data_IF_544405023222
#
_entry.id   IF_544405023222
#
_cell.length_a   1.000
_cell.length_b   1.000
_cell.length_c   1.000
_cell.angle_alpha   90.00
_cell.angle_beta   90.00
_cell.angle_gamma   90.00
#
_symmetry.space_group_name_H-M   'P 1'
#
loop_
_entity.id
_entity.type
_entity.pdbx_description
1 polymer ?
#
# COMPACT_ATOMS: atom_id res chain seq x y z
N UNK A 1 0.14 3.42 -5.45
CA UNK A 1 -0.29 2.46 -5.20
C UNK A 1 -0.90 1.25 -5.12
N UNK A 2 -0.42 0.16 -5.86
CA UNK A 2 -1.39 -1.32 -6.61
C UNK A 2 -1.12 -1.96 -5.60
N UNK A 3 -2.61 -3.00 -5.85
CA UNK A 3 -2.50 -4.60 -5.22
C UNK A 3 -3.37 -5.22 -6.21
N UNK A 4 -2.47 -6.45 -6.13
CA UNK A 4 -2.94 -8.00 -6.63
C UNK A 4 -3.72 -8.70 -5.52
N UNK A 5 -4.69 -9.35 -5.89
CA UNK A 5 -5.70 -10.50 -5.28
C UNK A 5 -6.20 -11.65 -6.45
N UNK A 6 -5.03 -12.61 -6.07
CA UNK A 6 -5.60 -13.90 -7.14
C UNK A 6 -6.75 -14.63 -6.45
N UNK A 7 -7.53 -14.79 -7.69
CA UNK A 7 -8.78 -15.72 -7.60
C UNK A 7 -8.76 -16.63 -8.84
N UNK A 8 -9.36 -17.51 -8.83
CA UNK A 8 -9.93 -18.79 -10.00
C UNK A 8 -8.78 -19.18 -10.79
N UNK A 9 -9.12 -18.51 -11.92
CA UNK A 9 -8.24 -18.03 -13.16
C UNK A 9 -7.59 -16.73 -12.96
N UNK A 10 -7.05 -16.13 -12.46
CA UNK A 10 -6.44 -15.00 -12.55
C UNK A 10 -6.42 -13.96 -11.51
N UNK A 11 -6.05 -12.83 -11.48
CA UNK A 11 -5.35 -11.96 -10.65
C UNK A 11 -6.46 -10.91 -10.56
N UNK A 12 -6.67 -10.35 -9.58
CA UNK A 12 -7.57 -9.65 -9.72
C UNK A 12 -6.66 -8.00 -9.63
N UNK A 13 -6.59 -6.96 -10.47
CA UNK A 13 -5.72 -5.95 -9.91
C UNK A 13 -6.72 -4.51 -9.69
N UNK A 14 -5.88 -3.55 -8.76
CA UNK A 14 -6.72 -1.89 -8.76
C UNK A 14 -5.21 -0.89 -8.26
N UNK A 15 -5.66 0.13 -7.93
CA UNK A 15 -5.05 0.79 -7.56
C UNK A 15 -5.63 1.97 -6.59
N UNK A 16 -5.12 2.60 -5.54
CA UNK A 16 -5.19 3.77 -5.20
C UNK A 16 -4.27 4.46 -5.52
N UNK A 17 -5.41 5.88 -5.86
CA UNK A 17 -4.31 7.15 -6.27
C UNK A 17 -5.29 8.52 -5.84
N UNK A 18 -4.79 9.76 -5.37
CA UNK A 18 -3.34 9.61 -4.90
C UNK A 18 -3.03 9.08 -3.75
N UNK A 19 -1.56 9.03 -3.97
CA UNK A 19 -0.77 8.24 -2.62
C UNK A 19 0.13 9.83 -2.04
N UNK A 20 -0.12 10.01 -0.99
CA UNK A 20 0.78 11.44 0.01
C UNK A 20 1.87 10.35 0.66
N UNK A 21 3.13 10.85 0.43
CA UNK A 21 3.82 10.33 1.15
C UNK A 21 5.03 10.73 1.50
N UNK A 22 5.57 10.81 3.36
CA UNK A 22 6.74 11.66 3.43
C UNK A 22 7.92 10.61 4.23
N UNK A 23 8.74 11.16 4.02
CA UNK A 23 10.14 10.48 4.43
C UNK A 23 11.02 11.56 4.99
N UNK A 24 10.94 11.45 6.50
CA UNK A 24 11.19 12.38 7.32
C UNK A 24 13.09 11.39 7.77
N UNK A 25 14.28 12.15 8.09
CA UNK A 25 15.31 11.65 8.36
C UNK A 25 15.64 12.30 9.56
N UNK A 26 15.97 12.08 10.48
CA UNK A 26 16.89 12.48 11.89
C UNK A 26 17.71 13.07 11.59
N UNK A 27 18.27 13.49 12.83
CA UNK A 27 19.96 14.18 12.54
C UNK A 27 20.65 13.19 13.08
N UNK A 28 20.01 11.59 13.56
CA UNK A 28 20.79 10.61 13.64
C UNK A 28 20.83 9.51 12.77
N UNK A 29 19.97 9.79 11.63
CA UNK A 29 19.84 8.95 10.64
C UNK A 29 18.90 8.30 10.63
N UNK A 30 18.05 8.23 11.83
CA UNK A 30 16.88 7.13 11.93
C UNK A 30 15.42 7.82 10.66
N UNK A 31 15.26 6.91 9.73
CA UNK A 31 14.55 7.48 8.63
C UNK A 31 12.61 6.88 9.10
N UNK A 32 11.50 7.75 8.84
CA UNK A 32 10.67 7.62 9.21
C UNK A 32 9.59 7.71 7.83
N UNK A 33 8.80 6.89 7.57
CA UNK A 33 8.47 6.59 6.32
C UNK A 33 6.59 6.90 6.33
N UNK A 34 6.14 7.66 6.39
CA UNK A 34 4.53 8.06 6.37
C UNK A 34 3.80 8.13 5.39
N UNK A 35 2.61 7.04 5.09
CA UNK A 35 2.06 7.30 3.39
C UNK A 35 0.56 7.57 3.99
N UNK A 36 -0.24 7.85 2.70
CA UNK A 36 -1.76 7.61 2.93
C UNK A 36 -2.51 8.10 1.40
N UNK A 37 -3.86 7.36 1.62
CA UNK A 37 -4.31 7.46 0.37
C UNK A 37 -5.49 6.96 0.74
N UNK A 38 -6.46 8.06 -0.39
CA UNK A 38 -7.79 8.09 0.14
C UNK A 38 -8.77 6.60 -0.59
N UNK A 39 -9.28 6.34 0.35
CA UNK A 39 -10.33 4.99 0.05
C UNK A 39 -11.29 4.99 -1.51
N UNK A 40 -11.83 6.43 -1.70
CA UNK A 40 -12.45 7.18 -3.10
C UNK A 40 -11.32 7.55 -3.73
N UNK A 41 -10.06 6.85 -3.78
CA UNK A 41 -8.92 6.98 -4.76
C UNK A 41 -9.10 5.39 -5.31
N UNK A 42 -9.79 4.90 -5.39
CA UNK A 42 -10.31 3.30 -5.83
C UNK A 42 -9.98 3.21 -7.31
N UNK A 43 -9.14 2.34 -7.91
CA UNK A 43 -8.52 2.44 -9.53
C UNK A 43 -9.61 0.74 -10.01
N UNK A 44 -10.26 0.39 -10.31
CA UNK A 44 -10.11 -1.00 -10.62
C UNK A 44 -10.86 -1.25 -12.22
N UNK A 45 -10.56 -2.32 -13.14
CA UNK A 45 -10.93 -2.38 -14.56
C UNK A 45 -12.32 -1.94 -14.35
N UNK A 46 -12.94 -2.79 -14.31
CA UNK A 46 -14.65 -2.76 -13.62
C UNK A 46 -14.85 -1.71 -12.81
N UNK A 47 -15.75 -0.50 -13.88
CA UNK A 47 -16.34 1.07 -12.65
C UNK A 47 -17.22 0.30 -11.81
N UNK A 48 -18.18 -1.13 -12.06
CA UNK A 48 -19.12 -1.25 -11.37
C UNK A 48 -18.73 -1.30 -10.35
N UNK A 49 -17.45 -2.13 -10.30
CA UNK A 49 -16.31 -2.53 -8.83
C UNK A 49 -16.34 -1.46 -7.88
N UNK A 50 -15.75 -0.25 -8.72
CA UNK A 50 -15.27 0.67 -7.62
C UNK A 50 -16.73 0.87 -6.66
N UNK A 51 -17.67 0.85 -6.81
CA UNK A 51 -18.81 1.70 -5.57
C UNK A 51 -18.67 0.24 -4.53
N UNK A 52 -18.80 -1.03 -5.15
CA UNK A 52 -18.35 -2.49 -4.20
C UNK A 52 -17.49 -2.33 -3.37
N UNK A 53 -16.16 -1.96 -3.83
CA UNK A 53 -15.06 -1.80 -2.95
C UNK A 53 -15.55 -1.06 -2.08
N UNK A 54 -16.08 0.41 -1.59
CA UNK A 54 -16.09 1.07 -1.30
C UNK A 54 -17.22 0.67 0.22
N UNK A 55 -17.76 0.24 -0.30
CA UNK A 55 -18.96 -0.84 0.25
C UNK A 55 -18.48 -1.21 2.14
N UNK A 56 -19.24 -1.64 2.83
CA UNK A 56 -18.75 -1.95 4.23
C UNK A 56 -18.24 -3.49 4.03
N UNK A 57 -18.84 -4.58 3.36
CA UNK A 57 -17.88 -5.71 3.10
C UNK A 57 -16.13 -5.63 2.25
N UNK A 58 -15.92 -4.34 2.45
CA UNK A 58 -14.60 -4.09 1.62
C UNK A 58 -14.38 -3.16 2.47
N UNK A 59 -13.85 -1.88 1.90
CA UNK A 59 -13.10 -1.06 2.83
C UNK A 59 -13.90 0.05 3.54
N UNK A 60 -15.28 -0.15 3.19
CA UNK A 60 -16.46 0.86 4.34
C UNK A 60 -15.38 2.36 4.38
N UNK A 61 -15.65 2.74 2.89
CA UNK A 61 -15.61 4.08 3.09
C UNK A 61 -15.82 5.39 3.67
N UNK A 62 -17.31 4.76 4.04
CA UNK A 62 -18.06 6.08 5.20
C UNK A 62 -17.74 6.37 6.42
N UNK A 63 -17.12 5.15 6.98
CA UNK A 63 -16.33 4.56 8.56
C UNK A 63 -15.19 4.66 7.82
N UNK A 64 -14.41 4.61 7.36
CA UNK A 64 -12.70 4.38 7.00
C UNK A 64 -11.81 4.95 5.88
N UNK A 65 -12.50 6.66 5.72
CA UNK A 65 -12.42 6.84 4.48
C UNK A 65 -10.84 7.04 3.57
N UNK A 66 -9.61 6.34 4.47
CA UNK A 66 -8.43 6.78 4.63
C UNK A 66 -7.66 5.15 4.32
N UNK A 67 -6.80 5.22 4.12
CA UNK A 67 -5.72 4.11 3.94
C UNK A 67 -4.38 4.71 4.87
N UNK A 68 -2.99 4.36 5.53
CA UNK A 68 -2.56 5.27 5.69
C UNK A 68 -1.34 3.92 6.12
N UNK A 69 0.20 4.43 6.27
CA UNK A 69 1.32 3.72 6.64
C UNK A 69 2.14 4.65 7.22
N UNK A 70 2.51 3.98 8.86
CA UNK A 70 3.61 4.73 9.17
C UNK A 70 4.50 3.41 9.71
N UNK A 71 5.96 3.58 9.35
CA UNK A 71 7.24 2.77 9.87
C UNK A 71 7.26 2.71 10.97
N UNK A 72 7.75 1.99 11.29
CA UNK A 72 8.55 1.35 12.91
C UNK A 72 10.05 1.02 12.93
N UNK A 73 10.46 0.57 11.23
CA UNK A 73 11.83 0.10 11.37
C UNK A 73 12.35 0.41 9.95
N UNK A 74 13.53 0.70 9.81
CA UNK A 74 14.20 0.75 8.64
C UNK A 74 14.99 0.61 8.59
N UNK A 75 15.43 -0.41 8.33
CA UNK A 75 16.88 -1.48 7.82
C UNK A 75 17.29 -1.92 6.61
N UNK A 76 19.08 -1.82 6.43
CA UNK A 76 19.19 -1.95 5.16
C UNK A 76 19.37 -3.43 5.12
N UNK A 77 18.72 -3.98 3.88
CA UNK A 77 18.64 -5.69 3.60
C UNK A 77 19.71 -5.89 3.09
N UNK A 78 21.23 -5.45 2.39
CA UNK A 78 22.11 -5.13 1.19
C UNK A 78 21.35 -5.38 -0.26
N UNK A 79 20.50 -6.10 -0.64
CA UNK A 79 20.26 -5.46 -2.48
C UNK A 79 18.85 -4.28 -1.94
N UNK A 80 18.61 -3.94 -1.03
CA UNK A 80 17.37 -3.01 -1.09
C UNK A 80 17.26 -2.66 0.57
N UNK A 81 16.01 -2.41 0.84
CA UNK A 81 15.80 -1.92 2.65
C UNK A 81 14.52 -3.16 2.96
N UNK A 82 14.58 -3.39 4.29
CA UNK A 82 13.32 -3.61 4.77
C UNK A 82 12.81 -2.99 5.50
N UNK A 83 11.36 -3.07 5.70
CA UNK A 83 10.29 -1.97 6.27
C UNK A 83 9.58 -2.45 7.14
N UNK A 84 9.40 -2.53 8.57
CA UNK A 84 8.46 -2.69 9.40
C UNK A 84 7.12 -1.43 9.66
N UNK A 85 6.28 -1.33 9.70
CA UNK A 85 5.09 -0.21 9.73
C UNK A 85 3.97 -1.15 10.38
N UNK A 86 3.15 0.39 10.96
CA UNK A 86 1.90 0.05 11.19
C UNK A 86 0.95 0.05 9.68
N UNK A 87 0.08 -0.55 9.12
CA UNK A 87 -0.71 -0.25 8.47
C UNK A 87 -2.04 -0.60 8.52
N UNK A 88 -2.59 0.83 8.08
CA UNK A 88 -4.10 0.99 8.69
C UNK A 88 -5.38 0.87 7.67
N UNK A 89 -5.90 -0.30 7.75
CA UNK A 89 -7.04 -0.71 6.65
C UNK A 89 -8.37 -1.01 7.30
N UNK A 90 -9.69 -0.19 6.84
CA UNK A 90 -10.66 -0.27 7.19
C UNK A 90 -10.77 -0.12 8.78
N UNK A 91 -10.05 0.72 9.35
CA UNK A 91 -10.03 0.81 11.00
C UNK A 91 -9.24 0.09 11.47
N UNK A 92 -8.56 -0.67 11.10
CA UNK A 92 -8.08 -1.94 11.81
C UNK A 92 -6.04 -1.26 11.28
N UNK A 93 -5.54 -1.30 12.55
CA UNK A 93 -4.17 -0.96 12.45
C UNK A 93 -3.36 -2.69 12.88
N UNK A 94 -2.15 -3.25 11.57
CA UNK A 94 -1.31 -4.25 11.89
C UNK A 94 -0.43 -4.25 11.48
N UNK A 95 0.56 -4.38 12.48
CA UNK A 95 2.52 -4.36 12.09
C UNK A 95 2.24 -5.29 10.55
N UNK A 96 2.78 -4.50 9.79
CA UNK A 96 3.14 -5.27 8.56
C UNK A 96 5.04 -5.27 7.93
N UNK A 97 5.30 -6.36 7.27
CA UNK A 97 6.48 -5.72 6.86
C UNK A 97 7.04 -5.91 5.19
N UNK A 98 7.61 -4.63 4.73
CA UNK A 98 8.05 -4.92 3.57
C UNK A 98 9.14 -5.09 3.15
N UNK A 99 9.34 -5.09 1.65
CA UNK A 99 10.92 -4.88 0.79
C UNK A 99 10.45 -3.70 0.26
N UNK A 100 12.01 -3.48 -0.15
CA UNK A 100 11.82 -2.26 -1.04
C UNK A 100 13.38 -1.82 -1.53
N UNK A 101 13.35 -1.94 -2.57
CA UNK A 101 14.17 -1.04 -3.61
C UNK A 101 14.48 0.18 -3.76
N UNK A 102 15.68 1.06 -3.35
CA UNK A 102 16.03 2.43 -3.65
C UNK A 102 16.37 2.55 -5.10
N UNK A 103 16.11 3.52 -6.07
CA UNK A 103 16.26 3.76 -6.92
C UNK A 103 17.60 4.46 -6.93
N UNK A 104 18.57 4.82 -8.26
CA UNK A 104 19.52 5.80 -8.21
C UNK A 104 18.47 7.09 -8.12
N UNK A 105 19.65 8.03 -7.45
CA UNK A 105 19.16 9.25 -7.17
C UNK A 105 19.70 9.87 -8.22
N UNK A 106 18.22 11.27 -8.73
CA UNK A 106 18.60 11.65 -10.23
C UNK A 106 18.39 13.46 -9.44
N UNK A 107 18.46 13.84 -10.76
CA UNK A 107 18.50 15.39 -10.22
C UNK A 107 17.36 16.30 -11.33
N UNK A 108 16.34 16.50 -10.43
CA UNK A 108 15.51 17.63 -11.83
C UNK A 108 14.87 18.77 -10.85
N UNK A 109 15.39 19.74 -11.83
CA UNK A 109 15.59 21.28 -11.55
C UNK A 109 16.10 21.71 -10.46
N UNK A 110 17.71 20.91 -10.17
CA UNK A 110 17.97 21.55 -9.26
C UNK A 110 18.08 20.99 -7.75
N UNK A 111 17.46 20.22 -7.99
CA UNK A 111 16.83 19.10 -6.50
C UNK A 111 17.30 17.54 -6.48
N UNK A 112 17.91 17.09 -6.14
CA UNK A 112 17.82 15.70 -5.95
C UNK A 112 16.34 15.17 -5.31
N UNK A 113 16.29 13.98 -5.93
CA UNK A 113 15.15 13.27 -5.83
C UNK A 113 15.43 11.42 -6.26
N UNK A 114 14.67 10.62 -5.50
CA UNK A 114 14.95 9.53 -5.76
C UNK A 114 13.62 8.57 -5.42
N UNK A 115 13.68 7.07 -6.00
CA UNK A 115 12.53 6.51 -6.13
C UNK A 115 12.36 5.39 -5.41
N UNK A 116 11.76 5.34 -4.84
CA UNK A 116 11.44 3.88 -3.35
C UNK A 116 10.12 3.26 -4.51
N UNK A 117 10.75 1.80 -4.74
CA UNK A 117 9.30 0.75 -4.40
C UNK A 117 9.60 -0.14 -3.28
N UNK A 118 8.49 -0.08 -3.24
CA UNK A 118 7.99 -0.96 -1.65
C UNK A 118 6.99 -2.02 -1.95
N UNK A 119 7.18 -3.49 -1.46
CA UNK A 119 6.01 -4.39 -1.87
C UNK A 119 6.14 -5.48 -0.54
N UNK A 120 4.85 -5.78 0.16
CA UNK A 120 4.40 -6.14 1.13
C UNK A 120 3.18 -7.49 0.39
N UNK A 121 2.87 -8.45 1.53
CA UNK A 121 2.18 -9.30 1.13
C UNK A 121 1.14 -9.09 2.30
N UNK A 122 -0.07 -9.01 2.83
CA UNK A 122 -1.15 -8.99 3.64
C UNK A 122 -2.36 -9.72 3.36
N UNK A 123 -2.72 -10.65 4.95
CA UNK A 123 -3.52 -11.13 5.12
C UNK A 123 -5.30 -10.64 4.87
N UNK A 124 -5.80 -10.06 3.78
CA UNK A 124 -7.29 -9.56 3.98
C UNK A 124 -8.11 -8.97 4.89
N UNK A 125 -8.19 -10.98 5.43
CA UNK A 125 -9.27 -11.29 6.32
C UNK A 125 -8.67 -10.81 7.92
N UNK A 126 -7.63 -10.37 8.18
CA UNK A 126 -6.67 -9.89 9.37
C UNK A 126 -7.29 -8.49 9.36
N UNK A 127 -7.70 -7.48 8.32
CA UNK A 127 -8.29 -6.43 8.23
C UNK A 127 -9.80 -6.20 8.27
N UNK A 128 -10.35 -7.46 7.87
CA UNK A 128 -12.12 -7.55 8.47
C UNK A 128 -12.04 -7.10 6.78
N UNK A 129 -11.58 -7.59 5.86
CA UNK A 129 -12.00 -7.77 4.23
C UNK A 129 -12.08 -9.23 4.23
N UNK A 130 -13.76 -9.76 4.17
CA UNK A 130 -13.44 -11.50 4.04
C UNK A 130 -14.28 -11.73 3.33
N UNK A 131 -14.90 -10.57 2.32
CA UNK A 131 -15.87 -11.46 0.82
C UNK A 131 -15.48 -12.31 0.06
N UNK A 132 -15.90 -13.12 -0.40
CA UNK A 132 -15.94 -14.35 -0.81
C UNK A 132 -16.64 -14.21 -1.83
N UNK A 133 -16.71 -14.93 -3.05
CA UNK A 133 -17.50 -15.75 -3.71
C UNK A 133 -17.21 -17.10 -4.62
N UNK A 134 -17.98 -18.21 -3.69
CA UNK A 134 -17.52 -19.17 -3.12
C UNK A 134 -18.08 -20.10 -4.44
N UNK A 135 -16.64 -20.88 -5.21
CA UNK A 135 -16.90 -21.77 -6.61
C UNK A 135 -18.24 -22.84 -6.04
N UNK A 136 -18.82 -23.24 -7.18
CA UNK A 136 -19.33 -24.50 -7.04
C UNK A 136 -19.67 -25.71 -6.20
N UNK A 137 -18.13 -25.96 -5.99
CA UNK A 137 -17.63 -27.30 -4.81
C UNK A 137 -17.58 -26.72 -3.48
N UNK A 138 -17.37 -25.32 -3.39
CA UNK A 138 -17.88 -24.69 -1.88
C UNK A 138 -15.83 -24.34 -1.54
N UNK A 139 -15.36 -24.30 -2.25
CA UNK A 139 -14.10 -23.70 -2.23
C UNK A 139 -14.11 -21.94 -2.60
N UNK A 140 -13.09 -21.22 -1.86
CA UNK A 140 -13.00 -19.71 -1.96
C UNK A 140 -12.33 -19.45 -3.63
N UNK A 141 -12.87 -18.82 -3.66
CA UNK A 141 -12.53 -18.27 -5.37
C UNK A 141 -11.58 -17.31 -5.30
N UNK A 142 -11.43 -16.46 -4.15
CA UNK A 142 -11.03 -15.93 -3.91
C UNK A 142 -9.42 -15.51 -2.51
N UNK A 143 -8.49 -15.32 -3.11
CA UNK A 143 -7.56 -15.84 -1.98
C UNK A 143 -7.58 -14.86 -0.47
N UNK A 144 -6.64 -15.42 0.62
CA UNK A 144 -6.59 -14.34 1.27
C UNK A 144 -5.69 -13.60 1.41
N UNK A 145 -4.13 -13.98 0.50
CA UNK A 145 -3.30 -13.50 0.59
C UNK A 145 -3.37 -12.06 -0.70
N UNK A 146 -3.22 -10.71 -0.34
CA UNK A 146 -3.22 -9.70 -1.53
C UNK A 146 -1.62 -9.12 -1.47
N UNK A 147 -0.95 -9.04 -2.46
CA UNK A 147 0.48 -8.07 -2.76
C UNK A 147 0.32 -7.03 -2.66
N UNK A 148 0.55 -5.97 -2.31
CA UNK A 148 0.33 -4.10 -2.29
C UNK A 148 1.98 -4.15 -2.78
N UNK A 149 2.12 -2.79 -3.25
CA UNK A 149 3.14 -2.29 -4.43
C UNK A 149 3.22 -0.74 -4.41
N UNK A 150 4.39 -0.56 -3.85
CA UNK A 150 4.29 1.28 -3.79
C UNK A 150 5.12 1.37 -4.70
N UNK A 151 5.21 2.54 -5.42
CA UNK A 151 5.92 3.24 -6.28
C UNK A 151 5.58 4.71 -5.84
N UNK A 152 7.01 4.99 -5.00
CA UNK A 152 7.69 6.27 -4.46
C UNK A 152 8.48 6.73 -5.20
N UNK A 153 8.14 8.60 -4.93
CA UNK A 153 8.97 9.41 -5.69
C UNK A 153 9.57 10.40 -4.62
N UNK A 154 10.31 10.89 -4.25
CA UNK A 154 10.91 11.63 -2.94
C UNK A 154 11.83 12.72 -3.84
N UNK A 155 11.55 14.16 -3.53
CA UNK A 155 12.20 15.62 -3.52
C UNK A 155 12.52 15.84 -2.24
N UNK A 156 13.70 16.34 -2.08
CA UNK A 156 14.30 17.74 -0.73
C UNK A 156 13.28 18.69 -1.05
N UNK A 157 12.31 19.42 -0.08
CA UNK A 157 11.87 20.66 -0.10
C UNK A 157 12.94 21.58 -0.48
N UNK A 158 12.17 22.97 -0.78
CA UNK A 158 13.03 23.92 -1.20
C UNK A 158 13.47 24.75 0.07
N UNK A 159 15.09 24.42 0.40
CA UNK A 159 15.42 25.42 1.06
C UNK A 159 14.85 26.56 1.12
N UNK A 160 14.08 27.03 3.12
CA UNK A 160 13.57 28.12 3.33
C UNK A 160 14.37 29.33 3.24
#
# INVERSE_FOLDING_TARGET
MSFGVRYHVGTFRGSFSPVAAQLDVSADGDATLTGSAPVSGVHVQDPNLNGHLMAPEFFDADVSPELSFRSTRITDAGDGIAIDGELTIKGTTLTVAATGTVGEGAEYMGRPYFGLTLQATIDRNQFGIRWQNPLPNGEPALDDDVVITAELFFTQPAAA
#
